data_IF_203787197291
#
_entry.id   IF_203787197291
#
_cell.length_a   1.000
_cell.length_b   1.000
_cell.length_c   1.000
_cell.angle_alpha   90.00
_cell.angle_beta   90.00
_cell.angle_gamma   90.00
#
_symmetry.space_group_name_H-M   'P 1'
#
loop_
_entity.id
_entity.type
_entity.pdbx_description
1 polymer ?
#
# COMPACT_ATOMS: atom_id res chain seq x y z
N UNK A 1 -31.39 1.85 -4.08
CA UNK A 1 -30.10 2.94 -4.79
C UNK A 1 -30.78 2.65 -6.32
N UNK A 2 -30.85 4.04 -7.04
CA UNK A 2 -31.46 4.03 -7.72
C UNK A 2 -30.63 3.44 -9.34
N UNK A 3 -30.91 3.16 -10.50
CA UNK A 3 -30.55 2.02 -11.58
C UNK A 3 -29.09 3.02 -11.94
N UNK A 4 -29.24 4.32 -12.13
CA UNK A 4 -28.23 5.15 -12.48
C UNK A 4 -26.66 5.05 -10.92
N UNK A 5 -27.11 4.95 -9.70
CA UNK A 5 -26.44 4.96 -9.07
C UNK A 5 -25.90 3.75 -9.13
N UNK A 6 -26.21 2.90 -9.65
CA UNK A 6 -25.27 1.30 -9.37
C UNK A 6 -24.29 1.06 -10.64
N UNK A 7 -25.41 2.03 -11.61
CA UNK A 7 -24.65 2.02 -12.90
C UNK A 7 -23.03 2.68 -12.70
N UNK A 8 -23.21 3.79 -12.03
CA UNK A 8 -21.81 4.39 -11.35
C UNK A 8 -21.20 3.36 -10.49
N UNK A 9 -21.77 2.80 -9.88
CA UNK A 9 -20.62 2.13 -8.84
C UNK A 9 -19.92 1.15 -9.87
N UNK A 10 -20.37 0.89 -10.59
CA UNK A 10 -20.07 -0.65 -11.49
C UNK A 10 -19.10 0.08 -12.22
N UNK A 11 -19.52 1.26 -12.89
CA UNK A 11 -18.27 1.76 -13.91
C UNK A 11 -16.75 2.45 -12.89
N UNK A 12 -16.83 2.85 -11.93
CA UNK A 12 -16.05 2.87 -10.77
C UNK A 12 -15.43 1.70 -10.58
N UNK A 13 -15.98 0.41 -10.20
CA UNK A 13 -15.28 -0.83 -9.93
C UNK A 13 -14.32 -1.43 -11.30
N UNK A 14 -15.11 -0.67 -12.92
CA UNK A 14 -14.02 -1.63 -13.98
C UNK A 14 -13.08 -0.70 -13.95
N UNK A 15 -13.29 0.46 -13.79
CA UNK A 15 -11.81 1.72 -13.94
C UNK A 15 -10.80 0.86 -12.66
N UNK A 16 -11.34 0.65 -11.65
CA UNK A 16 -10.39 0.64 -10.88
C UNK A 16 -9.76 -0.79 -10.55
N UNK A 17 -10.70 -2.12 -11.65
CA UNK A 17 -9.87 -3.24 -11.82
C UNK A 17 -8.39 -3.01 -12.16
N UNK A 18 -8.02 -2.06 -13.35
CA UNK A 18 -7.31 -1.52 -13.75
C UNK A 18 -5.78 -1.63 -12.69
N UNK A 19 -6.18 -1.67 -11.57
CA UNK A 19 -4.81 -1.89 -10.66
C UNK A 19 -4.39 -3.02 -10.56
N UNK A 20 -4.98 -4.03 -11.45
CA UNK A 20 -4.55 -6.03 -11.09
C UNK A 20 -3.59 -5.93 -11.52
N UNK A 21 -3.40 -4.65 -13.70
CA UNK A 21 -2.38 -4.99 -13.75
C UNK A 21 -1.12 -3.55 -13.88
N UNK A 22 -1.17 -2.97 -13.17
CA UNK A 22 -0.34 -2.21 -12.72
C UNK A 22 0.67 -2.65 -11.72
N UNK A 23 2.15 -2.91 -12.23
CA UNK A 23 2.74 -3.51 -11.68
C UNK A 23 3.88 -3.13 -10.71
N UNK A 24 4.15 -3.40 -9.64
CA UNK A 24 5.57 -3.10 -9.10
C UNK A 24 7.00 -3.87 -9.28
N UNK A 25 7.76 -2.88 -8.40
CA UNK A 25 9.07 -3.06 -8.45
C UNK A 25 9.51 -4.46 -7.61
N UNK A 26 8.40 -5.50 -6.97
CA UNK A 26 8.59 -6.15 -6.00
C UNK A 26 8.63 -7.65 -7.12
N UNK A 27 8.87 -8.54 -6.75
CA UNK A 27 8.36 -9.92 -7.11
C UNK A 27 8.25 -10.70 -6.08
N UNK A 28 7.21 -11.66 -6.38
CA UNK A 28 6.82 -13.14 -6.10
C UNK A 28 7.62 -13.89 -6.05
N UNK A 29 8.00 -15.02 -4.75
CA UNK A 29 8.42 -16.27 -4.79
C UNK A 29 8.71 -16.85 -5.61
N UNK A 30 7.89 -17.15 -7.05
CA UNK A 30 8.18 -17.64 -8.15
C UNK A 30 8.82 -16.24 -9.15
N UNK A 31 9.22 -15.32 -8.84
CA UNK A 31 9.98 -14.80 -10.01
C UNK A 31 8.59 -13.81 -10.74
N UNK A 32 7.24 -13.96 -10.58
CA UNK A 32 6.46 -13.28 -11.13
C UNK A 32 6.38 -11.40 -10.20
N UNK A 33 6.14 -10.69 -11.31
CA UNK A 33 6.19 -9.62 -10.16
C UNK A 33 5.06 -9.33 -9.88
N UNK A 34 5.15 -8.92 -8.58
CA UNK A 34 3.48 -8.55 -7.79
C UNK A 34 2.98 -7.39 -8.78
N UNK A 35 1.69 -7.23 -8.43
CA UNK A 35 0.40 -6.15 -8.73
C UNK A 35 0.28 -5.36 -7.59
N UNK A 36 0.03 -3.51 -7.62
CA UNK A 36 -0.34 -2.74 -6.61
C UNK A 36 -1.75 -3.94 -5.93
N UNK A 37 -2.67 -3.89 -6.95
CA UNK A 37 -3.76 -5.01 -6.75
C UNK A 37 -3.42 -6.12 -5.49
N UNK A 38 -2.63 -7.00 -5.69
CA UNK A 38 -1.91 -8.21 -4.80
C UNK A 38 -1.10 -7.84 -3.19
N UNK A 39 -0.55 -6.82 -3.73
CA UNK A 39 0.45 -5.31 -2.49
C UNK A 39 -0.98 -5.22 -1.47
N UNK A 40 -1.97 -4.62 -1.81
CA UNK A 40 -2.67 -3.95 -1.28
C UNK A 40 -4.29 -5.51 -0.33
N UNK A 41 -4.13 -6.23 -1.29
CA UNK A 41 -4.57 -7.61 -0.78
C UNK A 41 -3.69 -7.68 0.34
N UNK A 42 -2.59 -8.07 -0.10
CA UNK A 42 -2.21 -8.76 1.58
C UNK A 42 -1.51 -7.73 2.91
N UNK A 43 -1.40 -6.53 1.99
CA UNK A 43 -1.31 -5.35 2.89
C UNK A 43 -2.91 -5.62 4.39
N UNK A 44 -3.93 -5.71 3.42
CA UNK A 44 -4.98 -5.96 4.11
C UNK A 44 -5.54 -7.29 4.95
N UNK A 45 -4.66 -8.23 4.66
CA UNK A 45 -4.31 -9.61 5.06
C UNK A 45 -3.69 -9.42 6.47
N UNK A 46 -2.31 -8.36 6.05
CA UNK A 46 -1.73 -8.41 7.84
C UNK A 46 -1.93 -7.32 8.29
N UNK A 47 -2.78 -6.55 7.95
CA UNK A 47 -3.33 -5.48 9.22
C UNK A 47 -4.70 -6.71 9.98
N UNK A 48 -5.57 -7.51 9.01
CA UNK A 48 -6.24 -8.36 9.92
C UNK A 48 -5.86 -9.55 10.90
N UNK A 49 -4.44 -10.22 10.26
CA UNK A 49 -4.02 -11.02 11.74
C UNK A 49 -3.29 -10.29 12.60
N UNK A 50 -2.73 -8.93 12.41
CA UNK A 50 -2.20 -7.99 13.69
C UNK A 50 -3.35 -7.37 14.55
N UNK A 51 -4.70 -7.81 13.95
CA UNK A 51 -5.24 -6.60 14.78
C UNK A 51 -5.47 -6.69 16.80
N UNK A 52 -5.45 -7.87 17.04
CA UNK A 52 -5.11 -8.01 18.36
C UNK A 52 -3.83 -7.38 19.16
N UNK A 53 -2.46 -6.81 18.41
CA UNK A 53 -1.52 -6.83 18.47
C UNK A 53 -1.97 -4.24 18.38
N UNK A 54 -3.09 -4.08 18.00
CA UNK A 54 -3.64 -2.49 17.79
C UNK A 54 -4.98 -2.66 18.47
N UNK A 55 -5.16 -2.91 19.78
CA UNK A 55 -6.19 -2.45 20.41
C UNK A 55 -6.63 -0.95 20.55
N UNK A 56 -7.80 -0.41 20.06
CA UNK A 56 -8.11 0.65 20.22
C UNK A 56 -8.36 1.34 18.94
N UNK A 57 -7.85 0.41 17.67
CA UNK A 57 -7.50 1.03 16.68
C UNK A 57 -9.10 0.77 15.80
N UNK A 58 -9.95 1.30 15.17
CA UNK A 58 -11.09 1.27 14.54
C UNK A 58 -10.34 0.51 12.90
N UNK A 59 -10.46 -1.04 13.31
CA UNK A 59 -9.85 -2.17 12.64
C UNK A 59 -10.15 -1.75 10.62
N UNK A 60 -11.80 -1.88 10.89
CA UNK A 60 -12.33 -1.44 9.77
C UNK A 60 -12.02 -0.38 8.56
N UNK A 61 -11.82 1.27 9.61
CA UNK A 61 -11.42 2.04 9.07
C UNK A 61 -9.69 1.74 8.61
N UNK A 62 -8.89 0.88 9.13
CA UNK A 62 -7.29 0.42 8.57
C UNK A 62 -7.71 -0.29 7.64
N UNK A 63 -8.33 -1.43 7.44
CA UNK A 63 -8.17 -1.85 6.26
C UNK A 63 -8.97 -1.45 5.01
N UNK A 64 -9.77 -0.57 5.20
CA UNK A 64 -10.64 0.24 4.35
C UNK A 64 -9.78 1.16 3.90
N UNK A 65 -8.59 1.78 4.67
CA UNK A 65 -7.27 2.72 4.10
C UNK A 65 -6.57 1.91 3.74
N UNK A 66 -6.21 0.47 4.27
CA UNK A 66 -4.83 -0.42 3.21
C UNK A 66 -5.56 -0.57 1.82
N UNK A 67 -7.36 -0.61 1.90
CA UNK A 67 -7.33 -1.21 0.10
C UNK A 67 -7.25 0.10 -0.53
N UNK A 68 -7.28 1.19 -0.08
CA UNK A 68 -7.37 2.25 -1.12
C UNK A 68 -6.38 3.28 -1.52
N UNK A 69 -5.64 2.79 -0.46
CA UNK A 69 -3.84 3.72 -0.63
C UNK A 69 -3.15 3.83 -1.19
N UNK A 70 -3.33 2.77 -2.50
CA UNK A 70 -2.47 3.14 -3.93
C UNK A 70 -4.12 3.01 -5.15
N UNK A 71 -4.96 3.61 -4.66
CA UNK A 71 -6.37 2.83 -5.77
C UNK A 71 -5.61 4.01 -6.57
N UNK A 72 -5.19 5.21 -6.90
CA UNK A 72 -4.78 6.52 -7.95
C UNK A 72 -3.91 5.70 -8.82
N UNK A 73 -3.10 4.41 -8.42
CA UNK A 73 -2.04 3.92 -9.50
C UNK A 73 -2.50 3.43 -10.47
N UNK A 74 -4.10 3.02 -10.47
CA UNK A 74 -5.10 2.61 -11.66
C UNK A 74 -5.06 3.64 -12.90
N UNK A 75 -4.44 4.64 -12.95
CA UNK A 75 -4.10 5.55 -14.20
C UNK A 75 -3.09 5.83 -14.84
N UNK A 76 -2.68 6.18 -13.63
CA UNK A 76 -1.09 6.36 -13.98
C UNK A 76 0.29 5.56 -13.78
N UNK A 77 -0.20 4.78 -13.10
CA UNK A 77 0.63 3.28 -12.48
C UNK A 77 1.03 3.86 -11.38
N UNK A 78 1.95 2.86 -10.79
CA UNK A 78 3.17 2.90 -10.11
C UNK A 78 4.05 3.36 -9.76
N UNK A 79 4.93 4.82 -9.32
CA UNK A 79 5.94 5.70 -9.15
C UNK A 79 6.86 4.93 -8.34
N UNK A 80 7.65 4.01 -8.24
CA UNK A 80 8.57 3.56 -7.46
C UNK A 80 9.07 4.44 -6.32
N UNK A 81 9.94 4.31 -5.34
CA UNK A 81 10.12 5.27 -4.04
C UNK A 81 11.68 5.55 -4.54
N UNK A 82 12.36 4.63 -5.28
CA UNK A 82 13.41 4.62 -5.46
C UNK A 82 13.76 5.52 -6.53
N UNK A 83 12.81 5.95 -7.52
CA UNK A 83 12.59 6.95 -9.14
C UNK A 83 12.77 8.63 -8.15
N UNK A 84 13.30 9.25 -9.19
CA UNK A 84 13.50 10.58 -8.75
C UNK A 84 12.21 11.53 -9.18
N UNK A 85 11.37 10.62 -9.86
CA UNK A 85 10.09 11.35 -10.41
C UNK A 85 8.89 11.10 -8.90
N UNK A 86 9.03 10.61 -7.93
CA UNK A 86 8.78 10.21 -6.50
C UNK A 86 8.36 11.46 -6.21
N UNK A 87 9.04 12.68 -6.08
CA UNK A 87 9.07 14.15 -5.92
C UNK A 87 7.36 14.65 -6.66
N UNK A 88 6.35 14.55 -5.92
CA UNK A 88 4.72 14.82 -6.58
C UNK A 88 4.25 14.02 -6.78
N UNK A 89 4.71 12.55 -6.48
CA UNK A 89 3.93 11.41 -6.28
C UNK A 89 2.28 11.73 -5.89
N UNK A 90 1.95 11.71 -4.79
CA UNK A 90 1.39 11.70 -3.64
C UNK A 90 0.44 13.21 -4.48
N UNK A 91 0.46 14.37 -4.98
CA UNK A 91 -0.32 15.07 -5.79
C UNK A 91 -0.85 14.12 -7.26
N UNK A 92 -0.10 13.49 -7.81
CA UNK A 92 -0.66 13.10 -8.56
C UNK A 92 -1.72 11.87 -8.67
N UNK A 93 -1.17 10.86 -7.53
CA UNK A 93 -2.02 9.92 -7.56
C UNK A 93 -3.34 10.47 -6.66
N UNK A 94 -3.66 12.03 -6.00
CA UNK A 94 -4.46 12.26 -5.37
C UNK A 94 -5.49 13.06 -6.27
N UNK A 95 -4.73 13.46 -8.06
CA UNK A 95 -5.75 13.48 -8.67
C UNK A 95 -6.06 12.61 -9.70
N UNK A 96 -5.73 11.61 -9.31
CA UNK A 96 -5.98 10.20 -10.50
C UNK A 96 -7.09 9.27 -9.45
N UNK A 97 -6.59 9.58 -8.14
CA UNK A 97 -7.87 8.87 -6.83
C UNK A 97 -9.27 9.72 -7.35
N UNK A 98 -9.20 11.62 -7.45
CA UNK A 98 -10.17 12.20 -8.00
C UNK A 98 -10.93 12.07 -8.66
N UNK A 99 -10.36 11.42 -10.20
CA UNK A 99 -10.83 11.42 -11.43
C UNK A 99 -11.44 9.88 -11.85
N UNK A 100 -11.04 8.97 -10.74
CA UNK A 100 -12.19 7.47 -10.42
C UNK A 100 -12.66 7.22 -9.65
N UNK A 101 -13.02 8.08 -8.72
CA UNK A 101 -14.33 8.38 -7.40
C UNK A 101 -15.61 9.48 -8.54
N UNK A 102 -15.07 9.78 -9.35
CA UNK A 102 -16.13 11.22 -9.68
C UNK A 102 -17.07 10.79 -10.04
N UNK A 103 -17.88 9.73 -10.38
CA UNK A 103 -18.83 9.47 -10.71
C UNK A 103 -19.85 8.64 -9.21
N UNK A 104 -18.87 8.66 -8.64
CA UNK A 104 -19.54 7.39 -7.01
C UNK A 104 -20.61 8.38 -6.30
N UNK A 105 -21.41 7.81 -5.93
CA UNK A 105 -22.37 8.78 -5.14
C UNK A 105 -21.46 9.20 -4.29
N UNK A 106 -22.11 10.48 -3.58
CA UNK A 106 -21.28 11.79 -2.84
C UNK A 106 -20.75 10.88 -1.42
N UNK A 107 -21.48 9.84 -0.84
CA UNK A 107 -21.30 9.43 0.82
C UNK A 107 -19.44 8.13 -0.05
N UNK A 108 -19.96 7.71 -0.02
CA UNK A 108 -18.91 6.48 -1.01
C UNK A 108 -17.38 6.93 -1.37
N UNK A 109 -17.76 8.33 -2.45
CA UNK A 109 -17.01 9.09 -3.07
C UNK A 109 -16.08 10.18 -1.89
N UNK A 110 -16.45 10.74 -0.60
CA UNK A 110 -15.91 11.37 -0.19
C UNK A 110 -15.20 10.40 1.30
N UNK A 111 -15.92 8.93 1.56
CA UNK A 111 -15.24 8.35 1.93
C UNK A 111 -13.84 7.41 1.72
N UNK A 112 -13.64 6.82 0.31
CA UNK A 112 -12.32 7.17 -0.27
C UNK A 112 -11.72 8.07 -0.48
N UNK A 113 -11.71 9.84 -0.43
CA UNK A 113 -10.53 10.71 -1.02
C UNK A 113 -10.39 10.82 0.62
N UNK A 114 -11.34 11.01 1.99
CA UNK A 114 -11.08 11.04 3.22
C UNK A 114 -9.75 10.22 3.55
N UNK A 115 -10.20 8.31 3.28
CA UNK A 115 -9.17 7.60 3.40
C UNK A 115 -7.81 7.99 3.39
N UNK A 116 -7.67 8.16 1.78
CA UNK A 116 -6.30 8.33 1.34
C UNK A 116 -5.94 9.42 1.40
N UNK A 117 -6.62 10.84 2.12
CA UNK A 117 -5.98 12.20 2.52
C UNK A 117 -5.49 12.06 4.05
N UNK A 118 -6.13 11.19 4.49
CA UNK A 118 -5.69 10.51 5.97
C UNK A 118 -4.35 9.99 6.05
N UNK A 119 -4.66 8.67 4.88
CA UNK A 119 -3.45 7.87 4.68
C UNK A 119 -2.45 8.81 4.76
N UNK A 120 -2.21 9.72 3.23
CA UNK A 120 -1.26 10.51 2.89
C UNK A 120 -0.17 11.29 4.14
N UNK A 121 -1.23 11.76 4.72
CA UNK A 121 -0.66 13.21 5.90
C UNK A 121 -0.61 12.23 7.06
N UNK A 122 -0.72 10.64 7.44
CA UNK A 122 -0.37 9.88 8.47
C UNK A 122 -1.23 10.50 9.75
N UNK A 123 -2.64 11.34 9.46
CA UNK A 123 -2.79 12.18 10.88
C UNK A 123 -3.64 11.33 11.57
N UNK A 124 -3.64 9.65 11.75
CA UNK A 124 -4.41 9.27 12.52
C UNK A 124 -3.77 8.12 13.14
N UNK A 125 -4.23 7.95 14.00
CA UNK A 125 -3.74 6.32 14.61
C UNK A 125 -3.61 5.21 13.39
N UNK A 126 -4.75 5.10 13.21
CA UNK A 126 -4.88 4.03 11.61
C UNK A 126 -4.07 4.68 10.48
N UNK A 127 -3.91 5.74 10.22
CA UNK A 127 -2.61 6.02 8.97
C UNK A 127 -1.31 6.34 9.44
N UNK A 128 -0.86 6.08 10.57
CA UNK A 128 0.19 5.29 11.39
C UNK A 128 0.56 4.22 10.95
N UNK A 129 -0.78 3.35 12.11
CA UNK A 129 -0.21 1.95 11.80
C UNK A 129 -0.52 1.48 10.05
N UNK A 130 -1.21 1.69 8.91
CA UNK A 130 -1.07 1.48 7.70
C UNK A 130 -0.24 1.74 7.19
N UNK A 131 0.38 3.21 7.27
CA UNK A 131 1.67 3.27 6.05
C UNK A 131 2.89 2.83 6.63
N UNK A 132 2.86 2.34 8.12
CA UNK A 132 4.07 1.34 8.81
C UNK A 132 3.98 0.05 8.69
N UNK A 133 2.87 -0.68 8.24
CA UNK A 133 2.46 -1.96 7.99
C UNK A 133 2.68 -1.79 6.08
N UNK A 134 2.45 -1.15 5.14
CA UNK A 134 2.51 -0.74 3.91
C UNK A 134 4.14 -1.19 3.45
N UNK A 135 5.11 -0.54 4.71
CA UNK A 135 6.44 -0.35 4.31
C UNK A 135 7.03 -1.43 4.80
N UNK A 136 6.22 -2.22 6.04
CA UNK A 136 6.72 -4.01 6.05
C UNK A 136 6.44 -4.92 4.74
N UNK A 137 5.11 -4.68 4.58
CA UNK A 137 5.14 -5.71 3.49
C UNK A 137 5.75 -5.27 2.38
N UNK A 138 6.43 -4.41 1.91
CA UNK A 138 7.10 -4.27 0.72
C UNK A 138 8.45 -4.60 1.29
N UNK A 139 9.02 -4.74 2.36
CA UNK A 139 9.90 -5.09 2.52
C UNK A 139 10.22 -6.48 2.90
N UNK A 140 9.35 -7.30 2.98
CA UNK A 140 8.65 -8.57 3.20
C UNK A 140 8.80 -9.16 1.92
N UNK A 141 8.04 -8.87 1.25
CA UNK A 141 7.95 -8.91 -0.55
C UNK A 141 9.68 -9.24 -0.99
N UNK A 142 10.26 -8.41 -0.71
CA UNK A 142 11.46 -8.38 -1.46
C UNK A 142 12.34 -9.15 -0.96
N UNK A 143 12.15 -9.54 0.57
CA UNK A 143 12.99 -10.70 1.21
C UNK A 143 12.44 -12.32 1.11
N UNK A 144 11.47 -12.39 0.04
CA UNK A 144 10.35 -13.44 -0.11
C UNK A 144 10.88 -13.95 -1.82
N UNK A 145 10.94 -12.68 -2.34
CA UNK A 145 11.13 -12.69 -3.70
C UNK A 145 12.01 -13.49 -4.83
N UNK A 146 11.56 -13.81 -5.49
CA UNK A 146 12.48 -14.21 -6.31
C UNK A 146 13.38 -13.18 -7.35
N UNK A 147 14.63 -12.50 -6.53
CA UNK A 147 14.58 -11.29 -7.33
C UNK A 147 15.66 -11.59 -7.99
N UNK A 148 16.29 -10.32 -9.40
CA UNK A 148 17.13 -10.66 -9.87
C UNK A 148 18.76 -10.36 -9.05
N UNK A 149 19.94 -11.00 -9.53
CA UNK A 149 21.19 -10.79 -8.42
C UNK A 149 21.37 -9.32 -8.35
N UNK A 150 20.86 -8.51 -8.83
CA UNK A 150 21.38 -7.06 -9.27
C UNK A 150 20.25 -6.35 -7.83
N UNK A 151 19.54 -6.81 -7.48
CA UNK A 151 18.18 -6.45 -6.63
C UNK A 151 19.04 -5.43 -5.66
N UNK A 152 18.55 -4.10 -5.33
CA UNK A 152 19.31 -3.58 -4.37
C UNK A 152 18.88 -4.21 -2.80
N UNK A 153 18.86 -5.10 -1.80
CA UNK A 153 18.49 -5.44 -0.59
C UNK A 153 18.89 -4.42 0.23
N UNK A 154 20.18 -3.78 -0.30
CA UNK A 154 20.15 -2.62 1.45
C UNK A 154 19.35 -1.19 1.26
N UNK A 155 18.91 -1.57 0.01
CA UNK A 155 17.33 -0.20 0.00
C UNK A 155 16.60 -0.34 1.09
N UNK A 156 15.70 -2.03 1.83
CA UNK A 156 15.30 -2.15 2.49
C UNK A 156 15.93 -1.85 4.26
N UNK A 157 16.92 -1.43 4.17
CA UNK A 157 17.36 -1.48 5.49
C UNK A 157 16.84 0.26 5.86
N UNK A 158 17.03 1.02 4.89
CA UNK A 158 16.67 2.31 5.09
C UNK A 158 15.25 2.55 4.72
N UNK A 159 14.27 2.23 3.55
CA UNK A 159 13.42 2.40 3.52
C UNK A 159 11.83 2.23 4.55
N UNK A 160 11.26 3.50 4.41
CA UNK A 160 10.42 3.41 5.87
C UNK A 160 10.41 3.48 6.99
N UNK A 161 11.62 3.60 7.41
CA UNK A 161 12.17 3.45 9.17
C UNK A 161 11.63 4.37 10.11
N UNK A 162 11.58 5.90 9.54
CA UNK A 162 10.34 6.39 10.40
C UNK A 162 8.68 6.20 10.71
N UNK A 163 8.43 5.70 9.40
CA UNK A 163 7.17 4.94 9.54
C UNK A 163 6.80 3.56 10.67
N UNK A 164 7.97 2.88 10.08
CA UNK A 164 8.05 1.28 11.09
C UNK A 164 8.73 1.96 12.74
N UNK A 165 9.34 2.77 12.93
CA UNK A 165 9.58 3.04 13.90
C UNK A 165 8.66 4.00 14.70
N UNK A 166 7.49 4.12 14.24
CA UNK A 166 6.11 4.73 14.68
C UNK A 166 5.50 3.87 15.91
N UNK A 167 5.07 2.82 15.85
CA UNK A 167 4.80 2.00 17.30
C UNK A 167 5.36 0.78 17.49
N UNK A 168 5.68 -0.17 18.65
CA UNK A 168 6.64 -0.55 19.12
C UNK A 168 6.55 -1.92 18.67
N UNK A 169 5.19 -2.90 18.07
CA UNK A 169 5.20 -4.08 17.44
C UNK A 169 5.19 -3.70 16.02
N UNK A 170 5.52 -2.20 15.36
CA UNK A 170 6.15 -2.27 13.67
C UNK A 170 7.77 -2.29 13.79
N UNK A 171 8.34 -1.65 14.95
CA UNK A 171 9.38 -1.91 15.53
C UNK A 171 9.65 -2.96 15.82
N UNK A 172 9.18 -4.28 16.33
CA UNK A 172 9.40 -5.50 15.87
C UNK A 172 9.19 -6.26 15.40
N UNK A 173 8.17 -6.45 14.69
CA UNK A 173 8.20 -6.93 13.16
C UNK A 173 9.47 -6.64 12.08
N UNK A 174 9.42 -5.12 12.02
CA UNK A 174 10.98 -4.27 10.98
C UNK A 174 11.87 -5.47 11.71
N UNK A 175 12.27 -5.37 13.08
CA UNK A 175 13.96 -5.69 13.89
C UNK A 175 13.86 -7.24 12.93
N UNK A 176 12.65 -7.87 13.00
CA UNK A 176 12.68 -9.46 12.20
C UNK A 176 13.09 -9.44 10.43
N UNK A 177 12.17 -8.25 10.14
CA UNK A 177 12.55 -8.37 8.54
C UNK A 177 13.74 -7.65 7.96
N UNK A 178 14.47 -7.03 8.93
CA UNK A 178 16.00 -6.50 9.09
C UNK A 178 16.82 -7.82 8.59
N UNK A 179 16.63 -8.29 9.88
CA UNK A 179 17.51 -9.51 10.13
C UNK A 179 17.89 -10.40 8.50
N UNK A 180 16.30 -10.87 8.22
CA UNK A 180 16.40 -11.82 7.08
C UNK A 180 17.15 -10.94 6.01
N UNK A 181 16.84 -9.43 5.39
CA UNK A 181 17.18 -8.66 4.64
C UNK A 181 19.30 -9.11 5.10
N UNK A 182 19.39 -8.93 6.27
CA UNK A 182 21.14 -8.50 5.88
C UNK A 182 21.43 -10.29 6.35
N UNK A 183 20.91 -11.26 6.13
CA UNK A 183 20.95 -12.64 5.55
C UNK A 183 21.22 -12.90 4.36
N UNK A 184 20.24 -12.23 3.49
CA UNK A 184 20.16 -11.88 2.20
C UNK A 184 21.64 -11.21 1.74
N UNK A 185 21.91 -10.31 2.40
CA UNK A 185 23.20 -9.35 1.98
C UNK A 185 24.04 -10.44 2.24
N UNK A 186 24.34 -10.55 2.98
CA UNK A 186 25.50 -12.19 3.60
C UNK A 186 25.90 -12.92 2.70
N UNK A 187 24.87 -13.54 1.61
CA UNK A 187 24.86 -14.35 1.17
C UNK A 187 25.25 -13.98 -0.67
N UNK A 188 25.27 -12.31 -1.09
CA UNK A 188 26.07 -12.16 -2.10
C UNK A 188 27.72 -11.61 -1.98
#
# INVERSE_FOLDING_TARGET
>A
MAKETLRATLNFLREAEKLKDVLRNSHTSTGRRESTAEHSWRLCLMAMVLAEEFPGLDMLKLMKMCLVHDLGEALHGDIPATDPAAKGKAAVERQDLSILVKDLPAGPRAEILSLWDEYDAASSPEARIAKGLDKLETILQHNQGSNAPSFDHAFNLLYGQAYTAAHPVLAAIRELIDEETRAKLAQV
#
